data_IF_172601270572
#
_entry.id   IF_172601270572
#
_cell.length_a   1.000
_cell.length_b   1.000
_cell.length_c   1.000
_cell.angle_alpha   90.00
_cell.angle_beta   90.00
_cell.angle_gamma   90.00
#
_symmetry.space_group_name_H-M   'P 1'
#
loop_
_entity.id
_entity.type
_entity.pdbx_description
1 polymer ?
#
# COMPACT_ATOMS: atom_id res chain seq x y z
N UNK A 1 -22.00 -18.96 -7.76
CA UNK A 1 -20.73 -18.65 -7.48
C UNK A 1 -19.75 -18.60 -8.75
N UNK A 2 -19.32 -18.37 -9.16
CA UNK A 2 -18.41 -17.73 -10.05
C UNK A 2 -16.74 -18.56 -10.05
N UNK A 3 -16.64 -19.52 -10.14
CA UNK A 3 -15.35 -20.24 -9.88
C UNK A 3 -14.34 -19.34 -10.62
N UNK A 4 -13.63 -18.53 -9.72
CA UNK A 4 -12.56 -17.87 -9.52
C UNK A 4 -11.17 -18.83 -10.22
N UNK A 5 -11.28 -18.99 -11.66
CA UNK A 5 -9.76 -19.57 -12.48
C UNK A 5 -8.79 -18.66 -12.53
N UNK A 6 -8.11 -19.47 -11.39
CA UNK A 6 -6.60 -18.63 -10.72
C UNK A 6 -5.73 -18.30 -12.24
N UNK A 7 -5.94 -19.81 -13.33
CA UNK A 7 -5.56 -19.17 -14.71
C UNK A 7 -5.78 -17.95 -15.64
N UNK A 8 -7.10 -17.75 -15.32
CA UNK A 8 -7.57 -16.80 -15.97
C UNK A 8 -6.93 -15.08 -15.48
N UNK A 9 -7.24 -15.12 -13.97
CA UNK A 9 -6.18 -13.96 -13.51
C UNK A 9 -4.98 -14.01 -13.94
N UNK A 10 -4.34 -14.86 -13.52
CA UNK A 10 -2.62 -14.50 -14.40
C UNK A 10 -2.74 -14.49 -15.66
N UNK A 11 -3.31 -15.00 -16.83
CA UNK A 11 -3.16 -14.17 -17.88
C UNK A 11 -3.49 -13.10 -18.31
N UNK A 12 -4.83 -12.74 -17.53
CA UNK A 12 -5.23 -11.16 -17.35
C UNK A 12 -3.95 -10.34 -16.90
N UNK A 13 -3.52 -10.70 -15.66
CA UNK A 13 -2.40 -9.78 -15.09
C UNK A 13 -1.36 -9.72 -15.66
N UNK A 14 -0.69 -10.73 -16.55
CA UNK A 14 0.19 -10.89 -17.42
C UNK A 14 0.40 -10.16 -18.69
N UNK A 15 -1.33 -9.97 -19.25
CA UNK A 15 -1.32 -9.07 -20.53
C UNK A 15 -1.48 -7.92 -19.50
N UNK A 16 -1.83 -7.47 -19.09
CA UNK A 16 -1.85 -5.98 -18.06
C UNK A 16 -0.28 -5.82 -17.85
N UNK A 17 0.03 -6.84 -17.42
CA UNK A 17 2.16 -5.90 -16.97
C UNK A 17 2.76 -6.03 -18.56
N UNK A 18 2.17 -6.56 -19.19
CA UNK A 18 2.81 -6.26 -20.75
C UNK A 18 2.71 -5.44 -21.57
N UNK A 19 1.38 -4.94 -21.27
CA UNK A 19 1.09 -3.64 -21.89
C UNK A 19 1.68 -2.30 -21.13
N UNK A 20 1.66 -2.62 -20.38
CA UNK A 20 1.94 -1.10 -18.90
C UNK A 20 3.39 -1.56 -18.35
N UNK A 21 4.16 -2.28 -18.85
CA UNK A 21 5.62 -3.05 -18.73
C UNK A 21 6.37 -1.55 -17.93
N UNK A 22 6.41 -0.72 -19.53
CA UNK A 22 7.21 0.75 -19.72
C UNK A 22 7.03 1.84 -18.04
N UNK A 23 5.52 1.55 -18.01
CA UNK A 23 5.07 2.43 -17.01
C UNK A 23 5.42 2.28 -15.59
N UNK A 24 4.96 0.72 -15.19
CA UNK A 24 4.98 0.42 -14.13
C UNK A 24 7.22 -0.02 -13.82
N UNK A 25 7.59 0.01 -13.72
CA UNK A 25 9.04 -0.08 -14.39
C UNK A 25 10.04 1.70 -14.01
N UNK A 26 8.67 2.46 -14.71
CA UNK A 26 9.28 3.92 -14.35
C UNK A 26 8.41 4.56 -12.94
N UNK A 27 7.44 3.84 -12.68
CA UNK A 27 6.64 4.33 -11.10
C UNK A 27 7.33 3.41 -9.95
N UNK A 28 8.20 2.21 -10.56
CA UNK A 28 9.13 1.18 -9.38
C UNK A 28 10.36 2.36 -9.42
N UNK A 29 11.07 2.70 -10.21
CA UNK A 29 12.02 3.49 -10.30
C UNK A 29 11.86 4.70 -9.49
N UNK A 30 10.96 5.14 -10.24
CA UNK A 30 10.94 6.55 -9.35
C UNK A 30 10.94 6.56 -7.90
N UNK A 31 10.15 5.28 -7.13
CA UNK A 31 9.89 5.49 -5.57
C UNK A 31 11.19 4.85 -5.05
N UNK A 32 11.91 4.08 -5.68
CA UNK A 32 13.39 3.84 -5.39
C UNK A 32 14.57 4.47 -5.25
N UNK A 33 14.14 5.75 -6.23
CA UNK A 33 14.75 6.96 -6.67
C UNK A 33 14.58 7.41 -4.88
N UNK A 34 13.01 7.90 -4.72
CA UNK A 34 12.68 8.48 -3.39
C UNK A 34 13.36 8.11 -2.51
N UNK A 35 13.00 6.94 -1.95
CA UNK A 35 13.43 5.93 -0.92
C UNK A 35 15.60 5.92 -0.08
N UNK A 36 15.59 6.01 -1.69
CA UNK A 36 17.43 6.27 -1.52
C UNK A 36 17.52 8.00 -1.32
N UNK A 37 16.99 8.92 -1.71
CA UNK A 37 17.05 10.26 -1.33
C UNK A 37 16.99 10.64 0.22
N UNK A 38 15.78 9.83 0.72
CA UNK A 38 15.35 10.40 2.16
C UNK A 38 16.38 9.50 3.01
N UNK A 39 17.03 7.79 2.56
CA UNK A 39 17.82 7.57 3.26
C UNK A 39 19.31 7.94 3.38
N UNK A 40 19.52 8.74 2.67
CA UNK A 40 20.67 9.84 2.45
C UNK A 40 20.47 10.81 3.30
N UNK A 41 19.53 11.05 3.44
CA UNK A 41 19.28 12.85 4.26
C UNK A 41 19.06 12.22 5.49
N UNK A 42 18.47 10.68 6.07
CA UNK A 42 18.51 10.20 7.14
C UNK A 42 20.30 9.49 8.01
N UNK A 43 21.09 9.11 7.11
CA UNK A 43 22.25 8.88 7.44
C UNK A 43 23.09 10.10 7.53
N UNK A 44 23.10 11.22 6.96
CA UNK A 44 23.70 12.36 7.09
C UNK A 44 23.29 13.53 8.08
N UNK A 45 21.49 12.66 8.94
CA UNK A 45 21.41 13.35 10.19
C UNK A 45 21.43 12.62 11.33
N UNK A 46 21.90 11.27 11.47
CA UNK A 46 21.94 10.44 12.00
C UNK A 46 22.49 11.28 13.69
N UNK A 47 23.31 11.50 13.56
CA UNK A 47 24.01 12.62 14.58
C UNK A 47 23.86 13.49 15.34
N UNK A 48 22.51 13.92 14.97
CA UNK A 48 21.67 15.22 15.18
C UNK A 48 20.15 14.26 15.88
N UNK A 49 19.46 13.63 16.58
CA UNK A 49 18.69 12.78 17.13
C UNK A 49 17.15 13.48 16.89
N UNK A 50 17.16 14.92 17.00
CA UNK A 50 16.13 15.58 16.69
C UNK A 50 15.40 15.44 15.41
N UNK A 51 16.28 16.28 14.79
CA UNK A 51 16.43 15.63 13.18
C UNK A 51 16.36 14.97 12.03
N UNK A 52 16.64 14.01 12.70
CA UNK A 52 16.94 12.10 11.86
C UNK A 52 15.57 12.21 12.55
N UNK A 53 15.14 12.36 13.70
CA UNK A 53 13.92 11.65 14.00
C UNK A 53 12.29 12.10 13.01
N UNK A 54 12.86 13.96 13.08
CA UNK A 54 11.79 14.80 12.15
C UNK A 54 12.07 14.14 10.37
N UNK A 55 13.03 13.88 10.05
CA UNK A 55 13.44 13.18 8.76
C UNK A 55 13.04 12.13 8.83
N UNK A 56 12.80 11.11 9.74
CA UNK A 56 11.98 9.70 9.56
C UNK A 56 10.64 9.97 9.83
N UNK A 57 9.72 10.82 10.65
CA UNK A 57 8.73 10.69 10.19
C UNK A 57 8.08 11.08 9.22
N UNK A 58 8.74 11.82 8.36
CA UNK A 58 8.28 13.17 7.08
C UNK A 58 8.49 12.27 6.11
N UNK A 59 9.60 11.21 6.21
CA UNK A 59 10.19 9.83 5.03
C UNK A 59 9.03 8.79 4.67
N UNK A 60 8.55 8.64 6.07
CA UNK A 60 7.60 7.89 6.59
C UNK A 60 6.11 8.02 6.38
N UNK A 61 5.75 9.31 6.53
CA UNK A 61 4.49 9.87 6.27
C UNK A 61 4.29 10.02 4.42
N UNK A 62 5.50 10.65 3.88
CA UNK A 62 6.08 10.30 2.19
C UNK A 62 5.36 9.23 1.49
N UNK A 63 6.55 8.06 2.27
CA UNK A 63 6.03 6.58 1.71
C UNK A 63 4.72 6.36 1.76
N UNK A 64 3.44 6.48 2.91
CA UNK A 64 2.22 6.11 2.78
C UNK A 64 1.92 6.63 2.18
N UNK A 65 1.55 7.87 1.74
CA UNK A 65 1.07 8.71 0.27
C UNK A 65 1.36 8.32 -1.12
N UNK A 66 2.38 7.69 -0.89
CA UNK A 66 2.95 7.05 -2.53
C UNK A 66 2.62 5.80 -2.42
N UNK A 67 2.30 5.31 -1.74
CA UNK A 67 1.51 3.66 -1.61
C UNK A 67 0.39 3.38 -1.96
N UNK A 68 -0.98 5.29 -1.34
CA UNK A 68 -1.74 5.07 -1.54
C UNK A 68 -2.31 5.70 -2.81
N UNK A 69 -1.38 6.07 -3.44
CA UNK A 69 -1.40 6.59 -4.66
C UNK A 69 -1.25 5.61 -5.73
N UNK A 70 0.33 4.69 -5.74
CA UNK A 70 0.54 4.19 -6.38
C UNK A 70 -0.88 2.14 -6.54
N UNK A 71 -1.32 1.90 -5.28
CA UNK A 71 -2.14 1.11 -4.94
C UNK A 71 -3.54 1.69 -6.15
N UNK A 72 -3.77 2.67 -5.97
CA UNK A 72 -4.61 3.80 -6.73
C UNK A 72 -4.46 3.54 -8.65
N UNK A 73 -3.43 3.99 -8.86
CA UNK A 73 -2.55 3.90 -10.24
C UNK A 73 -2.79 2.58 -10.60
N UNK A 74 -2.67 1.38 -10.03
CA UNK A 74 -2.60 -0.08 -10.53
C UNK A 74 -3.99 -0.26 -10.45
N UNK A 75 -4.95 0.07 -9.46
CA UNK A 75 -6.69 -0.38 -9.44
C UNK A 75 -6.61 0.35 -11.07
N UNK A 76 -6.45 1.56 -11.60
CA UNK A 76 -7.06 2.11 -12.57
C UNK A 76 -6.61 1.69 -13.90
N UNK A 77 -5.48 1.46 -13.68
CA UNK A 77 -4.70 0.47 -14.48
C UNK A 77 -5.28 -0.78 -15.19
N UNK A 78 -5.77 -1.59 -14.23
CA UNK A 78 -6.24 -3.15 -14.20
C UNK A 78 -8.18 -2.42 -14.47
N UNK A 79 -8.51 -1.14 -14.31
CA UNK A 79 -9.71 -1.57 -14.52
C UNK A 79 -10.28 -0.75 -15.66
N UNK A 80 -10.07 0.30 -16.24
CA UNK A 80 -10.21 1.55 -17.49
C UNK A 80 -9.38 1.31 -18.47
N UNK A 81 -8.06 0.88 -18.28
CA UNK A 81 -7.21 -0.15 -19.19
C UNK A 81 -6.10 1.70 -19.92
N UNK A 82 -6.62 3.38 -18.82
CA UNK A 82 -5.91 3.98 -18.89
C UNK A 82 -5.03 4.52 -18.14
N UNK A 83 -4.07 5.33 -18.96
CA UNK A 83 -2.26 5.54 -18.77
C UNK A 83 -2.99 6.55 -16.91
N UNK A 84 -2.79 5.67 -16.14
CA UNK A 84 -3.00 6.46 -14.75
C UNK A 84 -2.07 7.88 -14.98
N UNK A 85 -2.53 9.09 -14.61
CA UNK A 85 -2.28 10.37 -14.75
C UNK A 85 -1.45 10.42 -13.51
N UNK A 86 0.29 10.90 -13.14
CA UNK A 86 0.83 11.13 -12.56
C UNK A 86 0.42 11.98 -11.25
N UNK A 87 -1.26 13.02 -11.40
CA UNK A 87 -1.61 13.43 -10.30
C UNK A 87 -2.22 12.90 -9.51
N UNK A 88 -3.02 11.85 -9.96
CA UNK A 88 -3.55 10.85 -9.31
C UNK A 88 -2.84 10.45 -7.95
N UNK A 89 -1.45 10.23 -7.99
CA UNK A 89 -0.52 9.57 -6.82
C UNK A 89 -0.94 10.61 -5.50
N UNK A 90 -1.29 12.19 -6.06
CA UNK A 90 -1.27 13.19 -4.79
C UNK A 90 -2.97 13.41 -4.84
N UNK A 91 -3.65 13.20 -5.45
CA UNK A 91 -5.28 13.12 -5.14
C UNK A 91 -5.85 12.84 -4.05
N UNK A 92 -5.51 11.52 -3.15
CA UNK A 92 -5.39 11.15 -2.13
C UNK A 92 -5.18 11.33 -0.65
N UNK A 93 -4.62 11.97 -0.45
CA UNK A 93 -4.05 12.80 0.86
C UNK A 93 -5.39 12.67 1.83
N UNK A 94 -6.50 12.97 1.12
CA UNK A 94 -7.54 12.57 2.26
C UNK A 94 -8.03 11.13 2.72
N UNK A 95 -8.00 10.56 2.03
CA UNK A 95 -7.79 9.03 2.72
C UNK A 95 -6.61 8.58 3.36
N UNK A 96 -5.09 9.36 3.30
CA UNK A 96 -4.29 9.15 4.37
C UNK A 96 -4.76 8.86 6.01
N UNK A 97 -5.51 9.84 6.47
CA UNK A 97 -6.02 9.50 7.98
C UNK A 97 -6.53 8.22 8.26
N UNK A 98 -7.35 7.82 7.00
CA UNK A 98 -7.96 6.48 7.34
C UNK A 98 -7.31 5.26 7.19
N UNK A 99 -6.28 5.44 5.86
CA UNK A 99 -5.31 4.52 5.54
C UNK A 99 -3.98 3.99 7.37
N UNK A 100 -3.83 5.21 7.50
CA UNK A 100 -2.94 5.57 8.53
C UNK A 100 -3.40 4.70 10.20
N UNK A 101 -5.10 5.14 9.84
CA UNK A 101 -5.44 4.40 11.16
C UNK A 101 -5.98 2.73 10.96
N UNK A 102 -5.88 2.34 10.16
CA UNK A 102 -6.35 1.20 9.27
C UNK A 102 -4.83 0.49 9.68
N UNK A 103 -3.66 1.33 9.26
CA UNK A 103 -2.73 0.20 9.10
C UNK A 103 -2.43 0.35 11.05
N UNK A 104 -1.95 1.29 11.39
CA UNK A 104 -1.66 1.09 12.77
C UNK A 104 -2.92 -0.06 13.44
N UNK A 105 -3.97 -0.21 13.13
CA UNK A 105 -4.90 -1.58 14.11
C UNK A 105 -4.51 -2.50 13.53
N UNK A 106 -3.93 -2.88 12.07
CA UNK A 106 -3.69 -4.00 11.53
C UNK A 106 -2.93 -4.20 12.24
N UNK A 107 -1.71 -3.08 12.03
CA UNK A 107 -0.10 -3.58 12.81
C UNK A 107 -0.06 -3.97 14.27
N UNK A 108 -1.40 -3.52 15.06
CA UNK A 108 -1.39 -4.15 16.41
C UNK A 108 -2.08 -5.27 16.83
N UNK A 109 -3.16 -5.60 15.58
CA UNK A 109 -3.48 -6.78 15.69
C UNK A 109 -2.53 -8.10 14.92
N UNK A 110 -1.68 -7.82 14.42
CA UNK A 110 -0.69 -8.50 13.85
C UNK A 110 0.05 -8.96 14.68
N UNK A 111 0.47 -7.61 15.87
CA UNK A 111 2.00 -7.67 16.46
C UNK A 111 1.59 -8.56 17.65
N UNK A 112 0.36 -8.38 18.17
CA UNK A 112 -0.83 -8.89 19.34
C UNK A 112 -0.46 -10.43 19.00
N UNK A 113 -1.26 -10.51 17.72
CA UNK A 113 -1.33 -12.12 17.32
C UNK A 113 0.10 -12.84 17.60
N UNK A 114 0.88 -12.41 16.88
CA UNK A 114 2.51 -13.03 16.86
C UNK A 114 2.96 -13.10 18.45
N UNK A 115 2.68 -11.80 19.19
CA UNK A 115 3.17 -11.99 20.53
C UNK A 115 2.44 -13.29 21.37
N UNK A 116 1.47 -13.58 21.22
CA UNK A 116 0.18 -14.89 21.80
C UNK A 116 1.16 -16.22 20.98
N UNK A 117 0.65 -16.16 20.15
CA UNK A 117 1.66 -17.45 18.99
C UNK A 117 1.66 -16.65 17.77
N UNK A 118 2.43 -17.06 16.97
CA UNK A 118 2.86 -17.24 15.68
C UNK A 118 2.03 -17.52 14.39
N UNK A 119 1.17 -18.48 14.90
CA UNK A 119 0.09 -19.31 14.24
C UNK A 119 -0.85 -18.14 13.96
N UNK A 120 -1.53 -17.33 14.88
CA UNK A 120 -2.54 -16.50 14.68
C UNK A 120 -2.14 -15.02 14.94
N UNK A 121 -0.96 -14.79 14.64
CA UNK A 121 -0.08 -13.53 14.22
C UNK A 121 -0.30 -13.75 12.49
N UNK A 122 0.37 -14.76 11.62
CA UNK A 122 0.23 -14.78 10.49
C UNK A 122 -1.33 -14.91 10.07
N UNK A 123 -2.42 -15.63 10.32
CA UNK A 123 -3.56 -15.76 10.31
C UNK A 123 -4.08 -14.43 10.41
N UNK A 124 -4.41 -13.39 11.34
CA UNK A 124 -4.66 -12.26 10.94
C UNK A 124 -4.12 -11.33 9.72
N UNK A 125 -2.29 -11.91 9.83
CA UNK A 125 -1.43 -10.96 8.79
C UNK A 125 -2.48 -11.21 7.18
N UNK A 126 -2.60 -12.39 7.48
CA UNK A 126 -3.45 -13.02 5.76
C UNK A 126 -4.63 -12.54 5.63
N UNK A 127 -5.59 -12.59 6.96
CA UNK A 127 -7.03 -12.10 6.81
C UNK A 127 -7.59 -11.45 6.43
N UNK A 128 -6.82 -9.75 7.22
CA UNK A 128 -6.73 -8.43 7.01
C UNK A 128 -5.90 -8.04 6.16
N UNK A 129 -5.50 -8.73 5.18
CA UNK A 129 -4.00 -8.14 3.85
C UNK A 129 -4.52 -7.46 2.90
N UNK A 130 -6.18 -7.62 2.80
CA UNK A 130 -6.23 -6.17 1.56
C UNK A 130 -7.19 -4.87 1.80
N UNK A 131 -7.31 -4.58 3.32
CA UNK A 131 -7.63 -3.73 3.86
C UNK A 131 -7.34 -2.21 3.08
N UNK A 132 -5.44 -1.92 2.70
CA UNK A 132 -5.24 -0.80 1.62
C UNK A 132 -6.05 -0.46 0.56
N UNK A 133 -6.66 -2.24 -0.19
CA UNK A 133 -7.11 -1.79 -1.31
C UNK A 133 -8.26 -1.34 -1.17
N UNK A 134 -9.11 -1.90 -0.36
CA UNK A 134 -10.28 -1.44 0.24
C UNK A 134 -10.50 -0.18 0.94
N UNK A 135 -9.90 0.49 0.91
CA UNK A 135 -9.49 2.25 1.88
C UNK A 135 -9.58 2.79 0.10
N UNK A 136 -8.66 2.16 -0.52
CA UNK A 136 -8.33 2.94 -2.03
C UNK A 136 -9.37 2.63 -2.84
N UNK A 137 -9.81 1.39 -3.03
CA UNK A 137 -10.75 1.15 -4.29
C UNK A 137 -12.28 1.87 -3.58
N UNK A 138 -13.14 1.42 -2.39
CA UNK A 138 -14.01 1.77 -2.23
C UNK A 138 -14.47 3.09 -1.13
N UNK A 139 -13.03 3.90 -0.76
CA UNK A 139 -13.32 4.81 0.03
C UNK A 139 -13.78 4.39 1.55
N UNK A 140 -13.92 3.19 1.91
CA UNK A 140 -13.88 2.47 2.92
C UNK A 140 -13.19 3.04 4.51
N UNK A 141 -13.83 3.35 4.83
CA UNK A 141 -13.90 3.38 6.80
C UNK A 141 -12.40 2.63 7.22
N UNK A 142 -11.74 3.14 8.63
CA UNK A 142 -11.10 2.24 9.25
C UNK A 142 -11.02 0.51 9.48
N UNK A 143 -12.94 0.44 10.04
CA UNK A 143 -13.43 -0.50 10.81
C UNK A 143 -13.93 -1.09 9.65
N UNK A 144 -14.16 -0.55 8.27
CA UNK A 144 -15.24 -0.90 7.60
C UNK A 144 -14.20 -1.98 6.26
N UNK A 145 -13.07 -1.41 6.37
CA UNK A 145 -11.91 -1.90 5.29
C UNK A 145 -11.16 -3.14 6.14
N UNK A 146 -11.85 -3.16 7.03
CA UNK A 146 -10.84 -4.28 7.86
C UNK A 146 -12.24 -5.29 8.04
N UNK A 147 -13.28 -5.06 8.24
CA UNK A 147 -14.19 -5.99 8.40
C UNK A 147 -14.66 -6.91 7.09
N UNK A 148 -14.42 -5.87 5.58
CA UNK A 148 -14.69 -6.18 4.49
C UNK A 148 -13.54 -7.46 4.33
N UNK A 149 -12.42 -7.06 4.38
CA UNK A 149 -11.44 -7.64 4.03
C UNK A 149 -11.30 -9.31 4.96
N UNK A 150 -11.71 -9.10 5.93
CA UNK A 150 -11.67 -10.55 6.79
C UNK A 150 -13.12 -11.26 6.04
N UNK A 151 -13.77 -10.76 5.20
CA UNK A 151 -14.92 -11.61 4.40
C UNK A 151 -14.49 -11.92 2.95
N UNK A 152 -13.60 -11.44 2.69
CA UNK A 152 -13.29 -11.72 1.06
C UNK A 152 -11.92 -12.46 1.47
N UNK A 153 -11.45 -12.94 2.12
CA UNK A 153 -10.29 -13.93 2.93
C UNK A 153 -11.03 -15.04 3.43
#
# INVERSE_FOLDING_TARGET
MEYFHTSEALKVGWEKFKAHFLFLWMTLGATIVVSVIFGIFEDMTKDIAMLSFVIGLASTFFSMIMRLGLTRLYLDLVDKNEEGKLNVLFSYYGLFFRYLGASILFGLMVAGGLILLIVPGIYLGLKYQFFSYLIVDKELGVLDSLKESSQIT
#
